data_IF_517041218498
#
_entry.id   IF_517041218498
#
_cell.length_a   1.000
_cell.length_b   1.000
_cell.length_c   1.000
_cell.angle_alpha   90.00
_cell.angle_beta   90.00
_cell.angle_gamma   90.00
#
_symmetry.space_group_name_H-M   'P 1'
#
loop_
_entity.id
_entity.type
_entity.pdbx_description
1 polymer ?
#
# COMPACT_ATOMS: atom_id res chain seq x y z
N UNK A 1 3.79 -9.36 -13.69
CA UNK A 1 4.22 -9.56 -12.71
C UNK A 1 3.61 -8.38 -11.31
N UNK A 2 3.06 -8.70 -10.41
CA UNK A 2 2.66 -8.11 -9.17
C UNK A 2 3.87 -7.39 -8.51
N UNK A 3 4.76 -7.52 -8.65
CA UNK A 3 5.79 -6.93 -7.89
C UNK A 3 6.31 -5.30 -8.42
N UNK A 4 6.47 -4.14 -7.78
CA UNK A 4 7.35 -3.30 -7.99
C UNK A 4 8.70 -3.24 -9.15
N UNK A 5 8.73 -2.48 -9.83
CA UNK A 5 9.77 -2.02 -10.96
C UNK A 5 11.14 -2.14 -9.63
N UNK A 6 12.05 -2.58 -9.72
CA UNK A 6 13.35 -2.43 -9.62
C UNK A 6 14.07 -1.76 -10.16
N UNK A 7 15.32 -0.95 -10.11
CA UNK A 7 15.98 -0.71 -10.82
C UNK A 7 16.70 -1.50 -11.77
N UNK A 8 17.15 -2.63 -11.31
CA UNK A 8 17.46 -3.67 -11.82
C UNK A 8 16.31 -4.05 -13.16
N UNK A 9 15.50 -4.12 -12.75
CA UNK A 9 14.38 -4.70 -13.95
C UNK A 9 13.42 -3.12 -14.91
N UNK A 10 14.11 -2.05 -14.78
CA UNK A 10 14.14 -1.12 -15.36
C UNK A 10 15.31 -1.13 -15.99
N UNK A 11 16.33 -1.35 -15.94
CA UNK A 11 17.66 -1.43 -16.80
C UNK A 11 17.43 -2.68 -17.70
N UNK A 12 16.41 -3.42 -18.01
CA UNK A 12 16.34 -4.46 -18.58
C UNK A 12 15.38 -3.69 -20.27
N UNK A 13 14.92 -2.34 -20.00
CA UNK A 13 14.00 -1.64 -20.99
C UNK A 13 14.20 -2.07 -22.31
N UNK A 14 15.31 -1.32 -22.62
CA UNK A 14 16.63 -1.59 -23.72
C UNK A 14 16.50 -3.16 -24.64
N UNK A 15 16.97 -3.76 -23.69
CA UNK A 15 17.22 -5.41 -24.08
C UNK A 15 15.81 -6.10 -24.73
N UNK A 16 14.58 -5.52 -23.76
CA UNK A 16 13.16 -5.92 -23.75
C UNK A 16 12.73 -5.42 -25.26
N UNK A 17 12.88 -4.02 -25.16
CA UNK A 17 12.40 -3.83 -26.78
C UNK A 17 12.85 -4.35 -27.95
N UNK A 18 14.36 -4.82 -28.13
CA UNK A 18 15.44 -5.56 -28.60
C UNK A 18 15.11 -6.66 -29.62
N UNK A 19 14.46 -7.47 -28.41
CA UNK A 19 13.85 -8.76 -28.40
C UNK A 19 12.48 -8.85 -28.60
N UNK A 20 11.73 -7.70 -28.98
CA UNK A 20 10.28 -7.59 -28.99
C UNK A 20 9.37 -8.18 -28.18
N UNK A 21 9.99 -7.99 -26.53
CA UNK A 21 9.25 -8.81 -25.65
C UNK A 21 8.64 -7.14 -24.55
N UNK A 22 7.72 -7.44 -23.95
CA UNK A 22 7.06 -6.50 -23.06
C UNK A 22 7.21 -7.00 -21.74
N UNK A 23 7.88 -6.43 -20.57
CA UNK A 23 7.73 -6.84 -19.33
C UNK A 23 6.72 -5.69 -18.88
N UNK A 24 5.59 -6.65 -18.22
CA UNK A 24 4.91 -5.61 -17.40
C UNK A 24 4.65 -6.36 -16.11
N UNK A 25 5.04 -4.92 -14.58
CA UNK A 25 5.15 -5.22 -14.11
C UNK A 25 3.93 -4.29 -13.07
N UNK A 26 3.93 -4.58 -11.91
CA UNK A 26 2.62 -3.46 -11.13
C UNK A 26 1.33 -3.92 -11.03
N UNK A 27 1.45 -5.18 -11.78
CA UNK A 27 -0.27 -5.30 -12.11
C UNK A 27 -1.16 -6.21 -11.06
N UNK A 28 -0.70 -6.41 -9.60
CA UNK A 28 -1.33 -6.83 -9.01
C UNK A 28 -2.24 -5.76 -8.10
N UNK A 29 -2.73 -5.98 -6.70
CA UNK A 29 -3.72 -5.33 -5.88
C UNK A 29 -2.73 -4.08 -5.63
N UNK A 30 -1.95 -4.36 -4.48
CA UNK A 30 -0.70 -2.80 -4.39
C UNK A 30 0.79 -3.50 -4.36
N UNK A 31 1.38 -3.17 -4.97
CA UNK A 31 0.99 -2.35 -6.22
C UNK A 31 0.24 -2.92 -7.71
N UNK A 32 -0.39 -2.39 -8.57
CA UNK A 32 -1.68 -2.42 -9.20
C UNK A 32 -3.04 -2.08 -9.27
N UNK A 33 -3.82 -2.53 -8.48
CA UNK A 33 -5.45 -1.86 -8.56
C UNK A 33 -5.35 -0.79 -7.98
N UNK A 34 -4.30 -0.47 -6.78
CA UNK A 34 -4.21 1.03 -6.20
C UNK A 34 -3.67 2.38 -7.56
N UNK A 35 -3.03 1.89 -8.37
CA UNK A 35 -1.98 2.70 -9.22
C UNK A 35 -3.34 3.42 -10.25
N UNK A 36 -4.53 2.29 -10.88
CA UNK A 36 -5.31 2.07 -11.58
C UNK A 36 -6.47 3.00 -11.02
N UNK A 37 -6.88 3.31 -9.53
CA UNK A 37 -7.38 3.69 -9.26
C UNK A 37 -6.76 5.35 -8.82
N UNK A 38 -5.79 5.83 -8.27
CA UNK A 38 -5.21 6.76 -8.29
C UNK A 38 -5.00 7.37 -9.56
N UNK A 39 -4.29 7.00 -10.62
CA UNK A 39 -4.91 7.76 -12.03
C UNK A 39 -6.29 7.77 -12.44
N UNK A 40 -7.09 7.01 -11.98
CA UNK A 40 -8.44 7.33 -12.74
C UNK A 40 -8.50 8.95 -11.56
N UNK A 41 -8.35 8.69 -10.35
CA UNK A 41 -8.77 10.03 -9.40
C UNK A 41 -7.85 11.46 -10.31
N UNK A 42 -6.97 11.13 -10.00
CA UNK A 42 -5.67 12.56 -10.79
C UNK A 42 -6.59 13.01 -12.11
N UNK A 43 -7.03 12.26 -13.02
CA UNK A 43 -7.88 12.34 -14.04
C UNK A 43 -8.97 12.81 -14.44
N UNK A 44 -10.07 12.54 -12.83
CA UNK A 44 -11.16 13.00 -13.16
C UNK A 44 -10.90 14.32 -12.45
N UNK A 45 -10.00 14.22 -11.34
CA UNK A 45 -9.68 15.98 -10.86
C UNK A 45 -8.92 16.79 -12.03
N UNK A 46 -8.63 16.44 -12.72
CA UNK A 46 -7.46 17.43 -14.17
C UNK A 46 -8.88 17.67 -15.05
N UNK A 47 -9.98 16.57 -14.94
CA UNK A 47 -11.22 16.72 -15.97
C UNK A 47 -12.20 17.74 -15.46
N UNK A 48 -12.09 18.29 -13.89
CA UNK A 48 -13.29 18.87 -13.24
C UNK A 48 -13.05 20.50 -12.99
N UNK A 49 -14.36 21.04 -13.13
CA UNK A 49 -14.13 22.32 -13.09
C UNK A 49 -13.55 23.09 -11.48
N UNK A 50 -12.96 22.26 -10.95
CA UNK A 50 -12.71 22.64 -9.64
C UNK A 50 -10.94 22.87 -9.99
N UNK A 51 -10.50 21.77 -10.97
CA UNK A 51 -8.69 21.77 -10.93
C UNK A 51 -8.26 22.89 -11.24
N UNK A 52 -7.30 23.41 -10.11
CA UNK A 52 -6.76 25.07 -10.15
C UNK A 52 -5.40 24.51 -9.52
N UNK A 53 -4.71 25.21 -9.93
CA UNK A 53 -3.10 24.69 -9.74
C UNK A 53 -2.72 25.84 -8.32
N UNK A 54 -3.82 27.08 -7.53
CA UNK A 54 -4.10 27.33 -6.24
C UNK A 54 -4.73 26.39 -5.41
N UNK A 55 -5.18 25.39 -5.39
CA UNK A 55 -5.42 24.64 -4.74
C UNK A 55 -4.59 23.42 -4.20
N UNK A 56 -4.73 23.19 -2.81
CA UNK A 56 -3.74 22.00 -1.92
C UNK A 56 -4.14 21.00 -2.00
N UNK A 57 -3.59 20.16 -2.44
CA UNK A 57 -3.91 18.62 -2.56
C UNK A 57 -3.22 17.97 -1.66
N UNK A 58 -4.47 16.58 -0.93
CA UNK A 58 -4.54 15.89 -0.10
C UNK A 58 -4.53 14.56 -0.53
N UNK A 59 -3.46 13.48 -1.27
CA UNK A 59 -3.78 11.96 -1.73
C UNK A 59 -3.67 11.25 -0.89
N UNK A 60 -4.05 10.05 -0.54
CA UNK A 60 -3.85 8.72 0.12
C UNK A 60 -3.97 7.82 -0.37
N UNK A 61 -3.38 6.29 -0.43
CA UNK A 61 -3.92 5.35 -0.64
C UNK A 61 -3.34 4.03 0.58
N UNK A 62 -4.15 3.55 0.75
CA UNK A 62 -4.37 2.89 2.09
C UNK A 62 -4.45 1.47 1.70
N UNK A 63 -3.51 -0.13 1.52
CA UNK A 63 -4.05 -0.99 1.28
C UNK A 63 -3.63 -2.10 2.62
N UNK A 64 -4.69 -2.76 3.21
CA UNK A 64 -4.60 -3.99 3.82
C UNK A 64 -4.87 -5.15 3.48
N UNK A 65 -4.55 -6.03 3.60
CA UNK A 65 -4.85 -7.50 3.53
C UNK A 65 -5.14 -8.51 4.97
N UNK A 66 -6.04 -7.83 5.74
CA UNK A 66 -6.23 -8.31 7.07
C UNK A 66 -7.34 -9.86 7.35
N UNK A 67 -7.01 -10.06 8.33
CA UNK A 67 -8.18 -11.46 9.24
C UNK A 67 -9.51 -10.92 8.77
N UNK A 68 -10.60 -11.57 8.38
CA UNK A 68 -12.17 -11.27 8.43
C UNK A 68 -12.25 -10.84 9.85
N UNK A 69 -11.76 -12.17 10.76
CA UNK A 69 -12.05 -12.49 12.09
C UNK A 69 -10.56 -11.67 12.99
N UNK A 70 -10.52 -10.85 13.55
CA UNK A 70 -9.67 -10.33 14.01
C UNK A 70 -9.30 -11.43 15.39
N UNK A 71 -7.95 -11.58 15.82
CA UNK A 71 -6.95 -12.54 16.36
C UNK A 71 -6.31 -11.47 16.98
N UNK A 72 -5.96 -12.49 18.33
CA UNK A 72 -4.64 -10.90 19.52
C UNK A 72 -3.03 -10.89 18.71
N UNK A 73 -3.13 -11.34 17.60
CA UNK A 73 -1.83 -10.92 16.74
C UNK A 73 -2.36 -9.66 15.93
N UNK A 74 -3.59 -9.38 15.73
CA UNK A 74 -4.19 -8.53 15.06
C UNK A 74 -3.94 -8.63 13.30
N UNK A 75 -3.09 -9.66 12.72
CA UNK A 75 -2.62 -9.67 11.51
C UNK A 75 -2.92 -11.59 11.34
N UNK A 76 -2.58 -12.07 10.10
CA UNK A 76 -2.85 -13.37 9.30
C UNK A 76 -1.64 -12.92 8.22
N UNK A 77 -0.90 -13.72 7.67
CA UNK A 77 -0.25 -13.45 6.91
C UNK A 77 -0.60 -14.44 5.29
N UNK A 78 -1.08 -13.87 4.56
CA UNK A 78 -1.44 -14.67 3.31
C UNK A 78 -0.25 -14.49 1.83
N UNK A 79 0.73 -13.90 2.52
CA UNK A 79 1.50 -13.96 1.63
C UNK A 79 3.01 -13.77 2.60
N UNK A 80 4.11 -13.63 2.61
CA UNK A 80 5.67 -13.48 2.82
C UNK A 80 5.59 -13.12 3.64
N UNK A 81 5.92 -13.53 4.88
CA UNK A 81 6.13 -12.91 6.36
C UNK A 81 7.36 -12.16 6.32
N UNK A 82 8.58 -12.56 5.55
CA UNK A 82 9.24 -12.10 5.38
C UNK A 82 10.00 -10.86 4.44
N UNK A 83 8.35 -10.82 3.57
CA UNK A 83 8.39 -9.33 2.67
C UNK A 83 7.90 -8.57 3.96
N UNK A 84 7.14 -8.65 4.86
CA UNK A 84 6.17 -7.65 5.68
C UNK A 84 7.27 -7.21 6.74
N UNK A 85 8.11 -7.98 7.53
CA UNK A 85 8.75 -7.81 8.47
C UNK A 85 10.52 -7.14 7.59
N UNK A 86 10.69 -7.40 6.35
CA UNK A 86 11.40 -6.20 5.30
C UNK A 86 10.73 -4.81 5.53
N UNK A 87 9.82 -4.40 4.91
CA UNK A 87 8.89 -3.30 4.88
C UNK A 87 9.19 -2.70 5.99
N UNK A 88 9.02 -3.37 7.36
CA UNK A 88 8.98 -2.37 8.48
C UNK A 88 9.79 -2.06 9.14
N UNK A 89 11.06 -2.83 8.48
CA UNK A 89 12.35 -2.75 9.11
C UNK A 89 13.05 -1.69 8.28
N UNK A 90 12.46 -0.74 7.21
CA UNK A 90 12.86 -0.38 6.05
C UNK A 90 12.48 1.59 6.37
N UNK A 91 12.59 2.57 6.13
CA UNK A 91 11.98 3.82 6.28
C UNK A 91 11.24 4.09 5.06
N UNK A 92 10.18 4.97 5.60
CA UNK A 92 8.73 5.22 4.94
C UNK A 92 9.68 7.03 5.01
N UNK A 93 9.18 7.39 3.52
CA UNK A 93 9.00 9.00 2.94
C UNK A 93 7.50 9.12 2.30
N UNK A 94 7.17 10.13 2.35
CA UNK A 94 5.87 10.81 2.21
C UNK A 94 5.84 12.04 2.11
N UNK A 95 4.94 13.20 1.65
CA UNK A 95 4.98 14.30 2.02
C UNK A 95 3.46 14.46 2.66
N UNK A 96 4.08 15.48 3.91
CA UNK A 96 2.94 15.67 4.46
C UNK A 96 3.57 17.20 4.85
N UNK A 97 2.19 18.18 4.96
CA UNK A 97 1.92 19.83 5.41
C UNK A 97 2.98 20.16 4.20
N UNK A 98 3.05 19.47 2.73
CA UNK A 98 4.16 20.50 1.88
C UNK A 98 6.00 20.27 1.75
N UNK A 99 6.08 19.74 3.41
CA UNK A 99 7.50 19.16 3.40
C UNK A 99 7.84 17.31 3.33
N UNK A 100 8.91 16.90 2.84
CA UNK A 100 9.55 15.82 2.97
C UNK A 100 8.90 15.12 4.54
N UNK A 101 8.45 14.43 4.79
CA UNK A 101 8.42 13.96 6.16
C UNK A 101 9.06 12.11 6.17
N UNK A 102 10.30 11.70 6.22
CA UNK A 102 11.30 10.81 6.20
C UNK A 102 11.02 10.39 7.73
N UNK A 103 10.30 8.64 8.28
CA UNK A 103 10.31 7.96 9.27
C UNK A 103 11.50 6.66 9.26
N UNK A 104 12.30 6.50 9.92
CA UNK A 104 12.92 5.53 10.34
C UNK A 104 12.78 4.32 10.08
N UNK A 105 11.29 3.93 10.82
CA UNK A 105 10.15 2.96 10.97
C UNK A 105 9.05 3.51 10.49
N UNK A 106 8.42 2.40 10.08
CA UNK A 106 6.84 2.79 9.19
C UNK A 106 5.70 3.02 10.37
N UNK A 107 6.04 2.50 11.62
CA UNK A 107 5.25 2.31 12.35
C UNK A 107 5.62 3.91 13.53
N UNK A 108 6.64 4.28 13.71
CA UNK A 108 7.29 5.67 13.89
C UNK A 108 5.74 7.02 13.35
N UNK A 109 5.61 6.12 12.19
CA UNK A 109 4.50 7.46 11.78
C UNK A 109 2.81 6.75 11.47
N UNK A 110 2.25 5.95 12.42
CA UNK A 110 1.19 5.63 12.75
C UNK A 110 0.38 6.82 12.97
N UNK A 111 -0.85 6.32 12.03
CA UNK A 111 -2.15 7.31 12.80
C UNK A 111 -3.29 6.23 12.54
N UNK A 112 -4.58 7.45 13.00
CA UNK A 112 -5.99 5.95 12.75
C UNK A 112 -6.21 6.82 11.64
N UNK A 113 -7.16 5.94 10.79
CA UNK A 113 -7.81 6.34 9.49
C UNK A 113 -9.20 5.61 9.78
N UNK A 114 -10.23 6.48 9.54
CA UNK A 114 -12.01 6.26 9.80
C UNK A 114 -12.18 5.95 8.33
N UNK A 115 -12.05 4.28 7.64
CA UNK A 115 -12.21 4.24 6.35
C UNK A 115 -13.79 4.38 6.26
N UNK A 116 -13.86 4.92 4.66
CA UNK A 116 -15.36 5.68 4.21
C UNK A 116 -16.41 4.14 3.93
N UNK A 117 -16.39 2.97 4.74
CA UNK A 117 -17.12 2.10 4.62
C UNK A 117 -18.74 2.51 4.80
N UNK A 118 -19.06 1.02 4.23
CA UNK A 118 -20.36 1.12 4.38
C UNK A 118 -20.98 1.18 6.16
N UNK A 119 -20.17 0.37 6.87
CA UNK A 119 -20.23 0.30 7.98
C UNK A 119 -18.88 1.08 8.40
N UNK A 120 -19.01 2.15 9.51
CA UNK A 120 -17.53 2.99 9.25
C UNK A 120 -16.76 1.87 10.26
N UNK A 121 -15.71 2.19 9.53
CA UNK A 121 -14.60 1.20 10.80
C UNK A 121 -13.18 1.97 10.97
N UNK A 122 -12.51 1.83 11.86
CA UNK A 122 -10.83 2.53 11.94
C UNK A 122 -10.23 1.57 12.06
N UNK A 123 -9.14 2.00 11.23
CA UNK A 123 -7.89 0.86 10.87
C UNK A 123 -6.50 2.17 11.60
N UNK A 124 -5.51 1.45 11.90
CA UNK A 124 -4.21 1.58 12.00
C UNK A 124 -3.59 1.84 10.35
N UNK A 125 -3.29 3.02 10.34
CA UNK A 125 -2.51 3.34 8.64
C UNK A 125 -0.93 3.54 9.15
N UNK A 126 0.26 3.38 8.41
CA UNK A 126 1.52 4.05 8.60
C UNK A 126 2.14 4.22 6.72
N UNK A 127 2.74 4.92 6.66
CA UNK A 127 3.39 5.08 5.36
C UNK A 127 4.29 3.91 5.22
N UNK A 128 4.11 2.96 3.36
CA UNK A 128 5.11 2.20 3.29
C UNK A 128 5.88 2.25 2.18
N UNK A 129 6.88 1.98 2.60
CA UNK A 129 8.16 2.50 1.83
C UNK A 129 8.29 4.16 1.39
N UNK A 130 8.45 4.53 0.00
CA UNK A 130 8.67 5.44 -0.49
C UNK A 130 7.72 5.97 -1.58
N UNK A 131 7.27 6.77 -0.91
CA UNK A 131 5.94 7.60 -1.99
C UNK A 131 5.82 8.38 -3.29
N UNK A 132 6.75 9.08 -2.96
CA UNK A 132 7.12 10.38 -3.33
C UNK A 132 7.50 9.99 -4.81
N UNK A 133 8.61 9.15 -5.50
CA UNK A 133 8.03 8.43 -7.04
C UNK A 133 6.74 8.29 -7.52
N UNK A 134 6.04 8.21 -6.78
CA UNK A 134 4.75 7.50 -7.51
C UNK A 134 3.59 9.08 -7.48
N UNK A 135 4.11 10.44 -7.12
CA UNK A 135 3.44 11.62 -7.52
C UNK A 135 3.95 11.75 -9.25
N UNK A 136 4.79 11.05 -9.88
CA UNK A 136 5.00 11.44 -11.21
C UNK A 136 4.15 10.28 -11.80
N UNK A 137 4.31 9.40 -11.42
CA UNK A 137 4.29 8.18 -12.09
C UNK A 137 2.64 8.03 -11.78
N UNK A 138 1.62 8.38 -11.14
CA UNK A 138 0.18 9.08 -11.18
C UNK A 138 -0.10 10.27 -12.02
N UNK A 139 0.89 11.17 -12.84
CA UNK A 139 0.79 12.01 -13.77
C UNK A 139 0.21 13.66 -13.03
N UNK A 140 0.89 13.73 -11.94
CA UNK A 140 0.89 14.76 -10.51
C UNK A 140 1.47 15.83 -11.36
N UNK A 141 0.49 16.86 -11.22
CA UNK A 141 1.26 18.08 -12.51
C UNK A 141 2.19 18.94 -11.56
N UNK A 142 3.32 19.15 -12.30
CA UNK A 142 4.50 19.72 -11.42
C UNK A 142 3.95 21.01 -10.74
N UNK A 143 3.35 21.96 -11.53
CA UNK A 143 2.48 23.52 -10.46
C UNK A 143 1.91 22.94 -10.11
N UNK A 144 1.22 21.88 -9.22
CA UNK A 144 0.19 21.47 -8.34
C UNK A 144 0.91 21.28 -6.95
N UNK A 145 -0.23 22.30 -6.28
CA UNK A 145 0.67 22.46 -5.00
C UNK A 145 -0.11 21.16 -3.98
N UNK A 146 0.92 20.31 -3.85
CA UNK A 146 0.82 19.14 -3.16
C UNK A 146 1.19 18.94 -1.49
N UNK A 147 -0.01 19.17 -0.59
CA UNK A 147 0.20 18.97 0.58
C UNK A 147 0.35 17.96 1.12
N UNK A 148 -0.53 17.08 1.27
CA UNK A 148 -0.03 15.83 1.49
C UNK A 148 0.10 14.44 0.47
N UNK A 149 1.57 13.65 0.47
CA UNK A 149 0.90 12.79 -0.30
C UNK A 149 1.41 11.28 0.18
N UNK A 150 0.97 10.26 0.50
CA UNK A 150 0.95 9.10 0.90
C UNK A 150 0.17 7.83 0.81
N UNK A 151 1.50 6.76 0.65
CA UNK A 151 0.97 5.65 -0.01
C UNK A 151 1.48 4.38 1.60
N UNK A 152 0.54 3.83 1.61
CA UNK A 152 0.54 3.23 3.11
C UNK A 152 0.07 1.89 3.16
N UNK A 153 0.23 1.45 4.45
CA UNK A 153 -0.38 -0.30 4.58
C UNK A 153 -1.84 0.17 6.00
N UNK A 154 -3.07 -0.51 5.72
CA UNK A 154 -3.80 -0.62 6.55
C UNK A 154 -3.72 -1.79 7.53
N UNK A 155 -3.88 -1.62 8.31
CA UNK A 155 -4.26 -2.36 9.27
C UNK A 155 -5.41 -2.56 10.60
N UNK A 156 -5.66 -3.39 10.88
CA UNK A 156 -6.88 -3.26 12.32
C UNK A 156 -6.41 -2.85 13.15
N UNK A 157 -7.40 -1.80 14.03
CA UNK A 157 -7.32 -1.32 15.06
C UNK A 157 -6.43 -2.20 16.08
N UNK A 158 -5.34 -1.76 17.39
CA UNK A 158 -4.71 -2.30 17.94
C UNK A 158 -3.72 -3.38 17.47
N UNK A 159 -3.36 -3.30 15.97
CA UNK A 159 -2.20 -3.99 15.24
C UNK A 159 -0.85 -3.29 16.14
N UNK A 160 -1.10 -2.42 16.09
CA UNK A 160 0.63 -1.43 16.45
C UNK A 160 1.44 -2.16 18.45
N UNK A 161 -0.04 -2.18 19.01
CA UNK A 161 -0.48 -2.71 20.29
C UNK A 161 0.03 -4.09 20.70
N UNK A 162 -0.13 -5.09 19.20
CA UNK A 162 -0.41 -6.49 19.51
C UNK A 162 1.24 -6.69 19.25
N UNK A 163 2.23 -5.97 18.15
CA UNK A 163 3.25 -6.12 17.71
C UNK A 163 4.45 -5.26 18.07
N UNK A 164 4.11 -4.73 19.60
CA UNK A 164 4.95 -3.86 19.99
C UNK A 164 6.14 -4.73 20.82
N UNK A 165 6.08 -6.11 20.79
CA UNK A 165 7.76 -7.15 20.53
C UNK A 165 8.13 -7.39 19.53
N UNK A 166 7.40 -7.25 18.15
CA UNK A 166 8.14 -7.52 17.27
C UNK A 166 8.82 -6.10 16.54
N UNK A 167 8.51 -5.04 16.76
CA UNK A 167 8.63 -3.58 16.62
C UNK A 167 10.26 -3.79 17.47
N UNK A 168 10.33 -4.07 18.80
CA UNK A 168 11.19 -4.14 19.44
C UNK A 168 12.39 -5.13 19.01
N UNK A 169 12.18 -6.23 18.42
CA UNK A 169 13.45 -7.40 18.07
C UNK A 169 13.44 -6.57 16.67
N UNK A 170 12.80 -6.00 15.61
CA UNK A 170 13.42 -5.42 14.43
C UNK A 170 14.42 -4.71 14.69
N UNK A 171 14.62 -3.61 15.61
CA UNK A 171 15.04 -2.50 15.54
C UNK A 171 16.50 -3.08 16.40
N UNK A 172 16.60 -4.50 16.63
CA UNK A 172 18.02 -4.72 17.15
C UNK A 172 19.03 -5.55 16.11
N UNK A 173 17.50 -5.66 14.65
CA UNK A 173 18.34 -6.46 13.55
C UNK A 173 19.15 -5.97 12.66
N UNK A 174 20.32 -6.34 12.75
CA UNK A 174 21.62 -5.41 11.89
C UNK A 174 22.21 -6.71 11.16
N UNK A 175 22.56 -6.24 10.21
CA UNK A 175 23.89 -7.08 9.35
C UNK A 175 23.06 -8.46 8.73
N UNK A 176 24.51 -9.58 8.55
CA UNK A 176 23.57 -10.84 7.84
C UNK A 176 22.96 -11.65 9.21
N UNK A 177 23.43 -11.67 10.85
CA UNK A 177 22.61 -12.13 11.67
C UNK A 177 21.73 -11.63 11.65
N UNK A 178 21.02 -10.30 11.52
CA UNK A 178 19.94 -10.00 11.52
C UNK A 178 19.04 -10.15 10.16
N UNK A 179 19.42 -10.07 9.14
CA UNK A 179 18.45 -11.06 7.66
C UNK A 179 18.58 -12.38 8.18
N UNK A 180 19.58 -13.11 8.49
CA UNK A 180 19.51 -14.15 9.72
C UNK A 180 18.17 -14.81 10.61
N UNK A 181 18.17 -13.89 11.51
CA UNK A 181 17.10 -13.97 12.47
C UNK A 181 15.69 -13.21 11.46
N UNK A 182 15.74 -12.31 11.09
CA UNK A 182 14.39 -12.18 10.26
C UNK A 182 13.88 -13.32 9.53
N UNK A 183 14.85 -14.10 9.19
CA UNK A 183 14.34 -15.68 7.93
C UNK A 183 13.63 -16.60 9.26
N UNK A 184 14.41 -16.57 10.45
CA UNK A 184 13.59 -17.75 10.95
C UNK A 184 12.36 -16.80 11.92
N UNK A 185 12.28 -15.83 11.97
CA UNK A 185 10.74 -14.96 12.37
C UNK A 185 9.66 -15.47 11.60
N UNK A 186 10.27 -15.10 9.86
CA UNK A 186 9.15 -15.12 9.13
C UNK A 186 8.83 -16.56 8.74
N UNK A 187 9.76 -17.79 9.33
CA UNK A 187 9.42 -19.34 9.12
C UNK A 187 8.54 -19.19 10.57
N UNK A 188 8.64 -18.76 12.06
CA UNK A 188 7.94 -18.37 13.10
C UNK A 188 6.16 -17.93 12.15
N UNK A 189 6.35 -17.29 11.51
CA UNK A 189 5.03 -16.28 11.75
C UNK A 189 4.25 -16.83 10.82
N UNK A 190 4.51 -17.73 10.00
CA UNK A 190 3.81 -18.58 8.72
C UNK A 190 3.55 -19.54 9.71
N UNK A 191 4.56 -20.25 10.31
CA UNK A 191 3.79 -21.31 11.04
C UNK A 191 2.77 -21.14 12.18
N UNK A 192 2.69 -19.93 13.03
CA UNK A 192 1.78 -19.38 14.22
C UNK A 192 0.63 -18.83 13.35
N UNK A 193 0.68 -17.94 12.37
CA UNK A 193 -0.36 -16.86 11.98
C UNK A 193 -0.77 -16.81 10.37
N UNK A 194 -0.46 -18.36 9.84
CA UNK A 194 -1.20 -18.06 8.16
C UNK A 194 -2.43 -18.33 8.64
N UNK A 195 -3.01 -18.00 6.98
CA UNK A 195 -4.48 -18.50 7.07
C UNK A 195 -4.21 -20.01 6.96
N UNK A 196 -5.64 -20.58 7.73
CA UNK A 196 -6.01 -22.05 7.56
C UNK A 196 -6.64 -22.16 6.30
N UNK A 197 -7.53 -23.34 6.32
CA UNK A 197 -8.40 -23.78 5.18
C UNK A 197 -9.41 -22.96 4.61
N UNK A 198 -10.01 -22.94 5.97
CA UNK A 198 -11.20 -21.76 6.39
C UNK A 198 -11.48 -20.21 6.89
N UNK A 199 -10.10 -20.09 6.82
CA UNK A 199 -9.71 -18.67 7.61
C UNK A 199 -10.28 -17.85 6.64
N UNK A 200 -11.67 -17.01 6.40
CA UNK A 200 -11.34 -15.89 5.63
C UNK A 200 -10.77 -14.42 5.83
N UNK A 201 -10.33 -14.14 4.47
CA UNK A 201 -9.24 -12.72 4.58
C UNK A 201 -10.07 -11.52 4.47
N UNK A 202 -9.88 -10.38 4.36
CA UNK A 202 -10.49 -9.23 3.72
C UNK A 202 -8.97 -8.30 3.13
N UNK A 203 -9.49 -8.08 1.93
CA UNK A 203 -8.85 -6.85 1.62
C UNK A 203 -9.91 -5.85 1.66
N UNK A 204 -8.99 -4.16 2.33
CA UNK A 204 -9.48 -2.98 2.36
C UNK A 204 -8.59 -2.05 1.55
N UNK A 205 -9.00 -1.37 0.95
CA UNK A 205 -7.84 -0.29 -0.40
C UNK A 205 -8.84 0.66 -0.26
N UNK A 206 -8.63 1.70 0.03
CA UNK A 206 -8.53 3.35 -0.03
C UNK A 206 -8.02 4.21 -0.89
N UNK A 207 -8.21 4.40 -1.83
CA UNK A 207 -7.88 5.81 -2.72
C UNK A 207 -8.04 7.00 -2.65
N UNK A 208 -7.65 7.78 -2.02
CA UNK A 208 -8.32 9.26 -1.82
C UNK A 208 -7.84 10.57 -2.78
N UNK A 209 -8.25 11.87 -3.40
CA UNK A 209 -7.44 12.88 -3.51
C UNK A 209 -8.66 13.66 -2.91
N UNK A 210 -7.97 15.03 -2.25
CA UNK A 210 -8.81 15.98 -1.94
C UNK A 210 -7.96 17.14 -2.51
N UNK A 211 -9.38 17.94 -2.81
CA UNK A 211 -8.44 19.62 -3.36
C UNK A 211 -8.72 20.37 -2.01
N UNK A 212 -8.13 21.28 -1.33
CA UNK A 212 -8.99 22.44 -0.91
C UNK A 212 -8.46 23.66 -1.37
N UNK A 213 -9.45 24.85 -1.20
CA UNK A 213 -8.82 26.43 -1.68
C UNK A 213 -9.14 27.33 -0.37
N UNK A 214 -8.54 27.97 0.26
CA UNK A 214 -8.78 29.00 1.09
C UNK A 214 -9.23 28.10 2.71
N UNK A 215 -9.15 26.87 2.97
CA UNK A 215 -9.71 26.12 3.89
C UNK A 215 -10.94 25.43 3.62
N UNK A 216 -11.22 25.78 2.68
CA UNK A 216 -12.69 25.03 2.13
C UNK A 216 -12.23 24.27 0.78
N UNK A 217 -12.68 22.37 1.02
CA UNK A 217 -12.71 21.65 0.24
C UNK A 217 -13.63 22.13 -0.85
N UNK A 218 -12.88 21.90 -2.31
CA UNK A 218 -13.42 22.63 -3.38
C UNK A 218 -13.66 20.87 -4.29
N UNK A 219 -12.88 20.20 -4.02
CA UNK A 219 -13.46 18.66 -4.72
C UNK A 219 -12.70 17.38 -3.96
N UNK A 220 -13.58 16.44 -3.64
CA UNK A 220 -13.17 15.46 -2.71
C UNK A 220 -13.39 14.30 -3.48
N UNK A 221 -12.73 13.10 -4.18
CA UNK A 221 -13.42 11.82 -4.55
C UNK A 221 -12.34 10.36 -3.72
N UNK A 222 -13.04 9.90 -3.33
CA UNK A 222 -12.47 8.20 -2.71
C UNK A 222 -12.85 7.58 -3.19
N UNK A 223 -11.96 6.11 -4.13
CA UNK A 223 -12.63 4.63 -4.22
C UNK A 223 -12.31 3.93 -3.59
N UNK A 224 -13.22 3.05 -2.80
CA UNK A 224 -13.18 2.19 -1.79
C UNK A 224 -12.95 0.53 -2.57
N UNK A 225 -12.82 -0.31 -2.14
CA UNK A 225 -12.52 -1.66 -2.17
C UNK A 225 -12.62 -2.47 -0.65
N UNK A 226 -13.57 -3.32 -0.62
CA UNK A 226 -13.44 -3.78 0.89
C UNK A 226 -13.92 -5.60 0.20
N UNK A 227 -12.90 -5.97 -0.32
CA UNK A 227 -13.28 -7.36 -0.70
C UNK A 227 -12.82 -8.63 0.37
N UNK A 228 -14.07 -9.70 0.13
CA UNK A 228 -14.14 -10.68 1.19
C UNK A 228 -13.05 -11.86 0.49
N UNK A 229 -12.74 -12.98 0.90
CA UNK A 229 -12.85 -14.37 0.97
C UNK A 229 -13.47 -15.08 0.47
N UNK A 230 -14.08 -16.15 -0.21
CA UNK A 230 -15.04 -17.03 -0.27
C UNK A 230 -14.60 -18.72 -0.64
N UNK A 231 -15.84 -19.25 -0.77
CA UNK A 231 -15.12 -20.50 -1.44
C UNK A 231 -14.44 -20.98 -2.43
N UNK A 232 -14.64 -20.05 -3.02
CA UNK A 232 -13.79 -19.59 -4.39
C UNK A 232 -11.79 -19.30 -3.97
N UNK A 233 -11.90 -18.67 -2.96
CA UNK A 233 -10.43 -18.24 -2.36
C UNK A 233 -10.62 -17.37 -1.84
N UNK A 234 -8.86 -16.84 -1.32
CA UNK A 234 -8.70 -15.80 -0.55
C UNK A 234 -9.12 -14.60 -1.72
N UNK A 235 -9.47 -13.78 -0.54
CA UNK A 235 -9.23 -12.10 -1.49
C UNK A 235 -7.82 -11.82 -1.79
N UNK A 236 -7.24 -11.90 -1.07
CA UNK A 236 -5.96 -11.20 -1.72
C UNK A 236 -5.49 -12.08 -2.90
N UNK A 237 -5.21 -13.65 -2.44
CA UNK A 237 -5.27 -14.30 -4.36
C UNK A 237 -5.71 -14.00 -5.47
N UNK A 238 -7.13 -13.57 -5.18
CA UNK A 238 -8.19 -13.13 -5.99
C UNK A 238 -7.41 -11.65 -6.66
N UNK A 239 -7.45 -10.51 -5.99
CA UNK A 239 -6.84 -9.43 -6.18
C UNK A 239 -5.66 -9.57 -6.34
N UNK A 240 -4.76 -10.13 -6.68
CA UNK A 240 -3.14 -10.33 -6.92
C UNK A 240 -3.35 -11.26 -8.47
N UNK A 241 -4.10 -12.15 -8.60
CA UNK A 241 -3.90 -13.00 -9.67
C UNK A 241 -4.44 -12.55 -10.69
N UNK A 242 -6.09 -12.38 -10.32
CA UNK A 242 -6.96 -12.07 -11.53
C UNK A 242 -6.08 -10.96 -12.48
N UNK A 243 -5.93 -9.70 -12.03
CA UNK A 243 -5.31 -8.34 -12.95
C UNK A 243 -3.91 -9.26 -13.12
N UNK A 244 -2.75 -10.03 -12.55
CA UNK A 244 -1.45 -10.17 -13.77
C UNK A 244 -2.57 -11.08 -14.95
N UNK A 245 -3.28 -12.28 -14.81
CA UNK A 245 -4.16 -13.17 -15.43
C UNK A 245 -4.77 -12.09 -16.74
N UNK A 246 -5.86 -10.72 -16.47
CA UNK A 246 -5.99 -9.81 -17.37
C UNK A 246 -4.45 -9.12 -18.47
N UNK A 247 -3.64 -9.03 -17.25
CA UNK A 247 -2.27 -8.34 -18.18
C UNK A 247 -1.83 -9.50 -19.16
N UNK A 248 -1.85 -10.45 -18.73
CA UNK A 248 -1.09 -11.79 -19.85
C UNK A 248 -1.97 -11.42 -20.98
N UNK A 249 -3.69 -11.83 -21.22
CA UNK A 249 -4.50 -11.23 -21.90
C UNK A 249 -4.24 -9.86 -23.03
N UNK A 250 -4.01 -9.35 -22.44
CA UNK A 250 -4.45 -8.11 -23.14
C UNK A 250 -2.71 -7.17 -24.13
#
# INVERSE_FOLDING_TARGET
SSSYISPEMRALDTQAKSAGLALVNEVGLDPGIDHLMAHYLVENYRASAACNTANDLSFISYCGGIPKIPNPFRYKFSWSPFGVLKALASPSRSLRNFKEFTGDRPWNALSSYDAPLPAPETFEVYPNRDSLPFMEQYKFDPDWRVKDFVRGSLRLNGWAEAWTDVFREIETLKGPEGDQRMTEMSQEFWTKHAYGPNDPDRVVLCVSLQAERDGAVVWHKTYVMDAWGDENGTAMARLVSVPVSLAVQA
#
